data_IF_270246571176
#
_entry.id   IF_270246571176
#
_cell.length_a   1.000
_cell.length_b   1.000
_cell.length_c   1.000
_cell.angle_alpha   90.00
_cell.angle_beta   90.00
_cell.angle_gamma   90.00
#
_symmetry.space_group_name_H-M   'P 1'
#
loop_
_entity.id
_entity.type
_entity.pdbx_description
1 polymer ?
#
# COMPACT_ATOMS: atom_id res chain seq x y z
N UNK A 1 23.63 14.28 15.07
CA UNK A 1 21.93 14.65 15.39
C UNK A 1 21.75 15.05 13.69
N UNK A 2 21.56 14.10 12.95
CA UNK A 2 20.76 14.32 11.75
C UNK A 2 19.43 15.25 11.53
N UNK A 3 19.31 16.14 11.14
CA UNK A 3 18.22 17.15 11.01
C UNK A 3 17.06 16.09 9.86
N UNK A 4 16.22 15.55 10.34
CA UNK A 4 15.38 15.29 9.44
C UNK A 4 14.55 16.47 9.12
N UNK A 5 13.16 16.07 7.44
CA UNK A 5 12.98 17.31 7.22
C UNK A 5 11.23 16.57 7.29
N UNK A 6 10.87 16.99 8.30
CA UNK A 6 9.11 16.54 8.22
C UNK A 6 8.02 17.57 7.69
N UNK A 7 7.70 16.75 6.76
CA UNK A 7 5.93 17.45 6.09
C UNK A 7 5.11 17.34 6.40
N UNK A 8 3.82 17.83 7.17
CA UNK A 8 2.84 17.14 7.52
C UNK A 8 1.94 17.36 6.15
N UNK A 9 0.66 16.56 5.40
CA UNK A 9 0.18 16.54 4.17
C UNK A 9 -1.46 16.13 5.51
N UNK A 10 -2.25 16.13 4.56
CA UNK A 10 -3.66 15.98 5.13
C UNK A 10 -4.96 16.29 3.74
N UNK A 11 -5.82 15.25 4.12
CA UNK A 11 -7.10 15.69 3.04
C UNK A 11 -8.05 16.61 3.82
N UNK A 12 -8.49 17.34 3.78
CA UNK A 12 -9.55 18.63 4.05
C UNK A 12 -10.51 18.06 5.61
N UNK A 13 -11.08 18.97 6.40
CA UNK A 13 -11.72 18.62 7.43
C UNK A 13 -13.31 19.04 7.16
N UNK A 14 -13.69 19.52 5.85
CA UNK A 14 -14.89 20.02 5.73
C UNK A 14 -15.71 18.19 5.21
N UNK A 15 -17.06 18.88 5.37
CA UNK A 15 -18.39 17.93 5.04
C UNK A 15 -18.09 17.85 3.87
N UNK A 16 -18.46 16.04 3.40
CA UNK A 16 -18.75 15.53 2.25
C UNK A 16 -17.43 15.63 1.77
N UNK A 17 -17.76 14.92 0.19
CA UNK A 17 -16.41 14.59 -0.96
C UNK A 17 -15.59 15.61 -0.67
N UNK A 18 -14.38 15.44 -0.16
CA UNK A 18 -13.06 15.85 -0.40
C UNK A 18 -12.13 15.90 -1.36
N UNK A 19 -11.47 17.24 -1.87
CA UNK A 19 -10.70 16.85 -3.03
C UNK A 19 -9.61 15.92 -2.36
N UNK A 20 -8.50 14.72 -2.91
CA UNK A 20 -7.72 13.90 -2.39
C UNK A 20 -6.68 14.55 -2.06
N UNK A 21 -6.44 15.31 -1.58
CA UNK A 21 -4.98 16.13 -1.24
C UNK A 21 -4.03 15.07 -1.03
N UNK A 22 -3.87 13.92 -0.09
CA UNK A 22 -2.93 12.98 0.37
C UNK A 22 -2.48 12.28 -0.78
N UNK A 23 -3.47 11.94 -1.52
CA UNK A 23 -3.44 10.92 -3.06
C UNK A 23 -2.61 11.51 -4.19
N UNK A 24 -3.31 12.91 -4.26
CA UNK A 24 -2.39 13.82 -5.00
C UNK A 24 -1.05 14.33 -4.62
N UNK A 25 -0.75 14.42 -3.26
CA UNK A 25 0.66 14.32 -2.72
C UNK A 25 1.43 13.33 -2.99
N UNK A 26 1.17 11.95 -3.00
CA UNK A 26 2.12 10.74 -2.91
C UNK A 26 1.87 10.59 -4.32
N UNK A 27 1.22 11.21 -5.46
CA UNK A 27 1.41 11.03 -6.85
C UNK A 27 2.33 12.00 -7.26
N UNK A 28 2.70 13.47 -6.75
CA UNK A 28 3.68 14.10 -7.11
C UNK A 28 5.29 13.60 -6.48
N UNK A 29 5.06 13.55 -5.21
CA UNK A 29 6.20 12.61 -4.45
C UNK A 29 7.00 11.60 -5.55
N UNK A 30 6.06 10.52 -6.08
CA UNK A 30 6.58 9.51 -6.89
C UNK A 30 6.54 10.25 -8.25
N UNK A 31 6.58 11.07 -8.95
CA UNK A 31 7.39 11.53 -9.93
C UNK A 31 8.34 11.32 -10.68
N UNK A 32 9.20 11.35 -9.87
CA UNK A 32 10.38 10.93 -9.83
C UNK A 32 11.25 9.24 -9.36
N UNK A 33 10.01 8.75 -8.91
CA UNK A 33 10.50 7.15 -8.45
C UNK A 33 11.00 6.70 -9.29
N UNK A 34 11.65 6.10 -9.01
CA UNK A 34 12.60 4.24 -9.46
C UNK A 34 11.66 2.99 -9.01
N UNK A 35 11.21 3.06 -7.63
CA UNK A 35 10.88 2.14 -6.78
C UNK A 35 9.58 3.07 -5.95
N UNK A 36 8.72 2.73 -5.55
CA UNK A 36 7.48 2.40 -4.24
C UNK A 36 7.14 1.57 -4.51
N UNK A 37 7.22 1.76 -2.72
CA UNK A 37 5.98 0.22 -2.34
C UNK A 37 4.92 1.21 -0.96
N UNK A 38 3.79 0.64 -1.54
CA UNK A 38 2.52 0.87 -0.78
C UNK A 38 2.48 0.04 0.17
N UNK A 39 2.22 0.08 1.71
CA UNK A 39 1.41 -0.84 2.63
C UNK A 39 0.26 -0.31 2.82
N UNK A 40 -0.67 -0.90 3.02
CA UNK A 40 -2.37 -0.62 3.62
C UNK A 40 -2.66 -1.81 4.38
N UNK A 41 -3.84 -2.02 4.74
CA UNK A 41 -4.43 -2.85 5.17
C UNK A 41 -5.32 -3.56 3.86
N UNK A 42 -6.16 -3.10 3.21
CA UNK A 42 -6.85 -2.93 2.01
C UNK A 42 -6.76 -2.12 0.94
N UNK A 43 -6.65 -2.78 -0.17
CA UNK A 43 -6.51 -1.75 -1.32
C UNK A 43 -8.26 -1.84 -2.64
N UNK A 44 -9.09 -1.01 -2.02
CA UNK A 44 -10.39 -0.47 -2.79
C UNK A 44 -10.27 1.03 -3.89
N UNK A 45 -9.89 0.81 -4.71
CA UNK A 45 -10.08 2.00 -5.90
C UNK A 45 -11.06 2.19 -6.71
N UNK A 46 -11.26 3.56 -7.25
CA UNK A 46 -12.08 3.95 -8.43
C UNK A 46 -10.92 4.32 -9.43
N UNK A 47 -11.80 4.63 -10.86
CA UNK A 47 -10.75 5.04 -11.78
C UNK A 47 -9.56 6.16 -11.60
N UNK A 48 -10.19 7.25 -10.83
CA UNK A 48 -8.71 8.10 -10.70
C UNK A 48 -7.45 7.47 -10.07
N UNK A 49 -8.03 6.95 -9.15
CA UNK A 49 -7.06 6.06 -7.72
C UNK A 49 -6.29 4.68 -8.84
N UNK A 50 -6.78 4.19 -9.67
CA UNK A 50 -5.95 3.29 -10.86
C UNK A 50 -5.03 4.23 -11.58
N UNK A 51 -5.71 5.63 -12.26
CA UNK A 51 -4.85 6.20 -13.19
C UNK A 51 -3.76 6.80 -12.49
N UNK A 52 -3.86 7.17 -10.95
CA UNK A 52 -2.53 6.83 -10.54
C UNK A 52 -1.40 6.24 -9.85
N UNK A 53 -2.00 5.33 -9.40
CA UNK A 53 -1.20 3.67 -9.79
C UNK A 53 -0.35 3.23 -11.00
N UNK A 54 -0.77 3.66 -12.20
CA UNK A 54 -0.84 2.66 -13.47
C UNK A 54 0.17 4.14 -13.64
N UNK A 55 -0.34 5.64 -13.49
CA UNK A 55 1.13 6.31 -13.98
C UNK A 55 2.54 5.99 -13.17
N UNK A 56 2.45 5.71 -11.71
CA UNK A 56 3.51 5.46 -10.91
C UNK A 56 4.21 3.80 -11.69
N UNK A 57 3.83 3.42 -12.24
CA UNK A 57 3.93 1.95 -12.49
C UNK A 57 4.64 2.37 -13.89
N UNK A 58 4.32 3.52 -14.41
CA UNK A 58 4.44 4.12 -15.96
C UNK A 58 5.77 3.97 -16.30
N UNK A 59 6.74 4.72 -14.64
CA UNK A 59 8.21 4.96 -14.95
C UNK A 59 8.83 3.88 -13.33
N UNK A 60 8.20 3.51 -12.31
CA UNK A 60 8.68 2.78 -11.16
C UNK A 60 8.37 1.85 -11.26
N UNK A 61 9.43 0.76 -10.31
CA UNK A 61 8.76 -0.22 -9.78
C UNK A 61 7.52 -0.10 -8.95
N UNK A 62 6.56 -0.46 -8.73
CA UNK A 62 5.42 -0.09 -8.24
C UNK A 62 5.16 -2.10 -7.52
N UNK A 63 5.08 -1.37 -5.80
CA UNK A 63 4.56 -3.09 -5.25
C UNK A 63 3.64 -2.56 -4.37
N UNK A 64 2.71 -3.27 -3.69
CA UNK A 64 1.59 -2.99 -3.09
C UNK A 64 1.47 -3.88 -1.96
N UNK A 65 1.69 -3.76 -0.67
CA UNK A 65 1.76 -4.94 0.78
C UNK A 65 0.47 -4.69 1.32
N UNK A 66 -0.77 -5.36 0.94
CA UNK A 66 -1.73 -5.88 1.82
C UNK A 66 -1.74 -7.25 2.47
N UNK A 67 -3.02 -7.14 3.31
CA UNK A 67 -3.00 -8.44 3.96
C UNK A 67 -3.16 -9.71 2.82
N UNK A 68 -3.26 -10.60 3.30
CA UNK A 68 -3.89 -11.67 2.55
C UNK A 68 -5.56 -11.89 2.82
N UNK A 69 -6.31 -11.96 2.21
CA UNK A 69 -7.72 -12.54 2.43
C UNK A 69 -8.12 -13.30 4.23
N UNK A 70 -7.20 -14.52 3.62
CA UNK A 70 -7.77 -15.43 4.90
C UNK A 70 -7.15 -14.61 6.42
N UNK A 71 -6.34 -13.34 6.40
CA UNK A 71 -5.65 -13.00 7.62
C UNK A 71 -6.46 -11.60 8.07
N UNK A 72 -6.81 -11.03 6.56
CA UNK A 72 -7.77 -9.92 6.49
C UNK A 72 -8.82 -9.36 7.94
N UNK A 73 -8.90 -8.81 8.92
CA UNK A 73 -10.05 -8.60 9.88
C UNK A 73 -11.56 -7.78 9.31
N UNK A 74 -11.62 -7.90 7.85
CA UNK A 74 -12.91 -6.96 7.03
C UNK A 74 -12.63 -7.59 6.31
N UNK A 75 -14.17 -8.55 6.20
CA UNK A 75 -14.44 -9.15 5.31
C UNK A 75 -14.81 -8.68 4.17
N UNK A 76 -14.97 -7.01 4.13
CA UNK A 76 -16.03 -6.49 2.99
C UNK A 76 -15.15 -5.90 2.21
N UNK A 77 -13.94 -5.53 2.88
CA UNK A 77 -12.78 -5.36 2.13
C UNK A 77 -12.01 -5.86 1.63
N UNK A 78 -12.24 -7.09 2.24
CA UNK A 78 -11.55 -8.34 1.58
C UNK A 78 -11.66 -8.73 0.61
N UNK A 79 -13.50 -8.75 -0.06
CA UNK A 79 -14.18 -9.46 -0.95
C UNK A 79 -14.46 -8.11 -2.27
N UNK A 80 -14.08 -6.64 -1.80
CA UNK A 80 -14.27 -6.31 -2.84
C UNK A 80 -12.08 -5.38 -2.97
N UNK A 81 -11.33 -6.17 -2.59
CA UNK A 81 -10.25 -6.04 -2.50
C UNK A 81 -10.44 -7.47 -3.86
N UNK A 82 -10.76 -8.53 -3.73
CA UNK A 82 -11.02 -9.27 -4.56
C UNK A 82 -11.42 -9.27 -6.05
N UNK A 83 -12.65 -8.50 -6.17
CA UNK A 83 -13.16 -8.16 -7.14
C UNK A 83 -12.19 -6.99 -7.85
N UNK A 84 -11.22 -6.32 -7.57
CA UNK A 84 -11.01 -5.39 -8.08
C UNK A 84 -9.50 -6.13 -8.39
N UNK A 85 -9.01 -7.26 -7.93
CA UNK A 85 -7.51 -7.66 -8.06
C UNK A 85 -7.00 -7.47 -9.29
N UNK A 86 -7.48 -7.84 -10.13
CA UNK A 86 -7.00 -8.30 -11.80
C UNK A 86 -6.95 -6.87 -12.27
N UNK A 87 -7.80 -5.55 -11.86
CA UNK A 87 -7.87 -4.42 -12.19
C UNK A 87 -6.52 -3.56 -11.77
N UNK A 88 -5.95 -3.66 -10.21
CA UNK A 88 -4.93 -3.51 -9.43
C UNK A 88 -4.22 -4.26 -10.34
N UNK A 89 -3.61 -5.21 -10.47
CA UNK A 89 -2.65 -5.73 -11.56
C UNK A 89 -2.18 -5.31 -13.17
N UNK A 90 -3.71 -4.89 -13.88
CA UNK A 90 -3.93 -3.87 -14.91
C UNK A 90 -2.95 -2.72 -14.89
N UNK A 91 -2.54 -1.88 -13.13
CA UNK A 91 -1.65 -1.18 -13.83
C UNK A 91 -0.37 -0.96 -13.48
N UNK A 92 -0.03 -2.32 -13.43
CA UNK A 92 1.64 -2.54 -13.49
C UNK A 92 1.97 -3.06 -12.22
N UNK A 93 1.35 -2.84 -11.09
CA UNK A 93 1.76 -2.90 -9.89
C UNK A 93 2.03 -4.47 -9.47
N UNK A 94 2.92 -4.88 -8.70
CA UNK A 94 3.15 -6.11 -8.24
C UNK A 94 2.22 -5.98 -6.87
N UNK A 95 1.40 -7.61 -6.78
CA UNK A 95 1.10 -7.10 -5.48
C UNK A 95 1.48 -8.58 -4.44
N UNK A 96 1.64 -8.06 -3.21
CA UNK A 96 2.14 -8.84 -1.98
C UNK A 96 1.35 -9.17 -1.08
N UNK A 97 -0.16 -10.20 -1.08
CA UNK A 97 -0.94 -10.89 -0.50
C UNK A 97 -0.25 -11.03 1.10
N UNK A 98 0.19 -10.31 1.82
CA UNK A 98 0.76 -10.91 3.20
C UNK A 98 0.17 -11.92 4.28
N UNK A 99 1.03 -13.06 4.45
CA UNK A 99 0.14 -14.25 5.71
C UNK A 99 0.65 -14.25 6.69
N UNK A 100 0.56 -12.74 7.57
CA UNK A 100 1.39 -12.71 8.96
C UNK A 100 0.08 -13.11 9.99
N UNK A 101 0.89 -13.44 11.02
CA UNK A 101 -0.19 -14.52 12.25
C UNK A 101 -1.20 -13.04 12.48
N UNK A 102 -0.99 -11.81 12.59
CA UNK A 102 -1.55 -10.96 12.96
C UNK A 102 -1.86 -10.17 11.26
N UNK A 103 -3.65 -9.33 11.41
CA UNK A 103 -3.70 -8.51 10.87
C UNK A 103 -2.64 -7.36 10.44
N UNK A 104 -1.55 -6.61 9.46
CA UNK A 104 -1.09 -5.35 9.79
C UNK A 104 -1.98 -4.18 9.61
N UNK A 105 -2.08 -3.19 10.16
CA UNK A 105 -2.68 -2.08 9.83
C UNK A 105 -2.04 -1.24 9.87
N UNK A 106 -0.62 -0.84 9.20
CA UNK A 106 0.13 -0.08 8.80
C UNK A 106 -0.59 0.88 7.54
N UNK A 107 0.06 2.56 7.09
CA UNK A 107 -0.06 2.65 6.13
C UNK A 107 1.18 3.37 6.09
N UNK A 108 1.88 2.87 5.01
CA UNK A 108 3.21 3.63 4.46
C UNK A 108 3.23 3.61 2.99
N UNK A 109 3.51 4.49 2.43
CA UNK A 109 4.14 4.88 1.00
C UNK A 109 5.92 4.89 1.20
N UNK A 110 6.57 4.02 0.62
CA UNK A 110 8.10 4.17 0.51
C UNK A 110 8.56 4.69 -0.77
N UNK A 111 9.30 5.41 -0.98
CA UNK A 111 9.56 6.35 -1.90
C UNK A 111 11.46 6.28 -2.27
N UNK A 112 11.81 5.25 -3.23
CA UNK A 112 13.14 4.60 -3.00
C UNK A 112 13.85 4.72 -1.80
N UNK A 113 14.81 4.88 -1.19
CA UNK A 113 15.56 4.63 -0.08
C UNK A 113 15.40 5.75 0.95
N UNK A 114 14.87 6.48 0.75
CA UNK A 114 14.82 8.10 1.46
C UNK A 114 13.67 8.18 1.64
N UNK A 115 12.49 8.66 0.90
CA UNK A 115 11.38 9.16 1.22
C UNK A 115 10.37 7.96 1.95
N UNK A 116 9.49 8.38 3.34
CA UNK A 116 8.48 7.78 3.74
C UNK A 116 7.82 8.37 3.84
N UNK A 117 6.23 8.26 3.77
CA UNK A 117 5.14 8.87 3.78
C UNK A 117 4.26 7.93 4.49
N UNK A 118 3.73 8.29 6.70
CA UNK A 118 3.39 7.59 6.62
C UNK A 118 1.88 7.95 7.90
N UNK A 119 1.05 7.69 7.93
CA UNK A 119 -0.04 7.98 8.55
C UNK A 119 -1.24 7.06 8.96
N UNK A 120 -2.47 7.70 8.39
CA UNK A 120 -3.42 7.11 8.77
C UNK A 120 -4.29 6.39 7.21
N UNK A 121 -3.24 7.29 5.96
CA UNK A 121 -4.58 7.21 4.73
C UNK A 121 -4.26 5.42 4.42
N UNK A 122 -5.75 5.01 4.45
CA UNK A 122 -5.20 3.67 3.25
C UNK A 122 -5.57 3.70 1.63
N UNK A 123 -5.51 2.92 1.18
CA UNK A 123 -5.72 3.18 -0.11
C UNK A 123 -6.98 2.82 -0.84
N UNK A 124 -8.16 3.21 -0.12
CA UNK A 124 -9.49 3.04 -0.34
C UNK A 124 -10.27 4.47 -0.91
N UNK A 125 -11.49 4.29 -1.11
CA UNK A 125 -11.68 5.25 -1.70
C UNK A 125 -13.14 6.54 -0.84
N UNK A 126 -13.12 5.46 0.85
CA UNK A 126 -13.14 6.15 1.92
C UNK A 126 -12.11 7.45 2.18
N UNK A 127 -10.99 6.66 2.64
CA UNK A 127 -9.69 7.62 2.98
C UNK A 127 -9.18 8.73 2.08
N UNK A 128 -9.65 8.50 0.33
CA UNK A 128 -9.44 9.43 -0.46
C UNK A 128 -10.08 10.16 -0.74
N UNK A 129 -11.74 10.48 -0.66
CA UNK A 129 -12.50 11.56 -0.50
C UNK A 129 -13.75 11.45 0.83
N UNK A 130 -13.62 10.54 1.88
CA UNK A 130 -14.81 11.38 2.78
C UNK A 130 -13.84 11.17 3.90
N UNK A 131 -12.64 10.79 4.76
CA UNK A 131 -12.09 10.78 5.83
C UNK A 131 -11.20 11.89 6.04
N UNK A 132 -11.08 12.50 6.98
CA UNK A 132 -10.10 13.49 7.68
C UNK A 132 -8.83 12.47 7.68
N UNK A 133 -7.58 12.33 6.76
CA UNK A 133 -6.64 12.00 6.91
C UNK A 133 -5.35 12.91 7.07
N UNK A 134 -4.52 12.57 7.74
CA UNK A 134 -3.25 12.83 8.12
C UNK A 134 -1.68 11.71 7.65
N UNK A 135 -0.75 12.58 7.26
CA UNK A 135 0.34 11.72 6.87
C UNK A 135 1.71 12.55 6.63
N UNK A 136 2.44 12.01 7.41
CA UNK A 136 3.48 12.41 7.26
C UNK A 136 4.71 12.19 6.45
N UNK A 137 5.33 13.57 5.46
CA UNK A 137 6.44 12.74 4.60
C UNK A 137 7.91 13.02 5.51
N UNK A 138 8.90 12.16 5.75
CA UNK A 138 9.83 11.88 6.41
C UNK A 138 10.66 11.84 5.32
N UNK A 139 12.05 12.57 5.09
CA UNK A 139 12.94 13.25 4.29
C UNK A 139 14.10 11.97 5.56
N UNK A 140 14.70 11.01 5.42
CA UNK A 140 15.17 10.42 5.88
C UNK A 140 15.74 8.88 5.69
N UNK A 141 17.19 8.89 5.20
CA UNK A 141 17.49 7.14 4.71
C UNK A 141 17.29 6.06 5.82
N UNK A 142 17.94 6.70 6.89
CA UNK A 142 17.75 6.10 8.13
C UNK A 142 16.80 5.64 8.07
N UNK A 143 16.02 5.87 8.23
CA UNK A 143 14.32 5.72 8.37
C UNK A 143 13.62 4.87 7.51
N UNK A 144 13.75 5.37 6.56
CA UNK A 144 13.17 4.46 5.09
C UNK A 144 13.88 3.22 5.04
N UNK A 145 15.16 2.90 5.52
CA UNK A 145 16.21 1.96 5.56
C UNK A 145 15.22 0.74 6.63
N UNK A 146 14.62 1.45 7.94
CA UNK A 146 14.07 0.37 8.97
C UNK A 146 12.69 -0.15 8.42
N UNK A 147 12.22 1.50 7.99
CA UNK A 147 10.85 0.47 7.26
C UNK A 147 11.32 -0.67 5.58
N UNK A 148 11.50 -0.31 5.22
CA UNK A 148 12.10 -1.30 4.25
C UNK A 148 12.96 -2.77 4.37
N UNK A 149 13.40 -2.95 5.63
CA UNK A 149 13.72 -3.89 6.42
C UNK A 149 12.47 -4.78 6.47
N UNK A 150 11.57 -3.78 7.24
CA UNK A 150 10.26 -4.25 8.10
C UNK A 150 9.38 -4.72 6.56
N UNK A 151 9.37 -4.31 5.53
CA UNK A 151 8.23 -4.25 3.80
C UNK A 151 9.14 -5.54 3.47
N UNK A 152 10.33 -5.94 3.72
CA UNK A 152 10.85 -7.14 2.69
C UNK A 152 10.69 -8.22 3.55
N UNK A 153 11.01 -8.26 4.78
CA UNK A 153 10.20 -9.13 6.15
C UNK A 153 8.80 -9.70 5.57
N UNK A 154 7.97 -8.72 5.41
CA UNK A 154 6.17 -9.01 5.28
C UNK A 154 6.13 -9.42 3.61
N UNK A 155 7.33 -9.12 2.50
CA UNK A 155 7.44 -9.71 1.26
C UNK A 155 7.80 -10.93 1.21
N UNK A 156 8.23 -11.47 1.99
CA UNK A 156 9.33 -12.88 2.37
C UNK A 156 7.86 -13.79 2.77
N UNK A 157 6.64 -13.08 3.83
CA UNK A 157 5.82 -13.65 4.30
C UNK A 157 4.14 -14.10 3.60
N UNK A 158 4.72 -12.94 2.34
CA UNK A 158 3.28 -12.90 1.32
C UNK A 158 3.67 -14.09 -0.02
N UNK A 159 2.16 -14.14 -0.34
CA UNK A 159 2.20 -14.74 -1.74
C UNK A 159 2.40 -13.00 -2.70
N UNK A 160 3.30 -13.58 -3.48
CA UNK A 160 3.65 -12.51 -4.55
C UNK A 160 2.94 -12.71 -5.57
N UNK A 161 1.69 -11.71 -6.32
CA UNK A 161 1.40 -11.56 -7.74
C UNK A 161 1.63 -10.39 -8.04
N UNK A 162 2.97 -10.69 -9.42
CA UNK A 162 3.66 -10.00 -10.52
C UNK A 162 1.98 -9.41 -11.73
N UNK A 163 2.55 -8.10 -11.75
CA UNK A 163 1.70 -7.60 -12.63
C UNK A 163 0.78 -7.99 -13.97
N UNK A 164 1.47 -9.25 -14.94
CA UNK A 164 1.68 -10.68 -15.72
C UNK A 164 0.38 -11.77 -14.95
N UNK A 165 0.38 -11.45 -13.85
CA UNK A 165 -0.43 -12.25 -13.36
C UNK A 165 0.41 -14.11 -12.64
N UNK A 166 1.22 -13.88 -12.49
CA UNK A 166 2.87 -14.83 -12.01
C UNK A 166 2.42 -14.65 -10.91
N UNK A 167 1.92 -15.94 -10.05
CA UNK A 167 2.14 -16.31 -8.57
C UNK A 167 3.39 -16.81 -7.95
N UNK A 168 3.96 -16.64 -6.98
CA UNK A 168 5.58 -17.07 -6.19
C UNK A 168 4.74 -16.78 -4.57
N UNK A 169 5.17 -17.88 -4.00
CA UNK A 169 5.25 -17.48 -2.68
C UNK A 169 6.98 -17.30 -2.17
N UNK A 170 6.65 -16.34 -1.02
CA UNK A 170 8.05 -16.15 -0.28
C UNK A 170 8.64 -16.72 0.36
N UNK A 171 9.94 -16.75 0.76
CA UNK A 171 10.39 -17.59 1.56
C UNK A 171 10.15 -18.35 3.07
N UNK A 172 9.42 -16.74 3.44
CA UNK A 172 8.76 -17.25 5.15
C UNK A 172 7.18 -17.82 5.03
N UNK A 173 6.44 -17.69 3.87
CA UNK A 173 4.96 -17.33 3.50
C UNK A 173 4.55 -19.29 3.49
N UNK A 174 3.62 -19.09 4.67
CA UNK A 174 3.25 -19.70 5.42
C UNK A 174 1.40 -20.11 5.16
N UNK A 175 1.18 -21.18 3.67
CA UNK A 175 -0.56 -21.17 3.44
C UNK A 175 -1.03 -21.85 4.74
N UNK A 176 -2.21 -21.45 5.10
CA UNK A 176 -3.21 -21.93 6.20
C UNK A 176 -4.02 -22.98 5.85
N UNK A 177 -3.55 -23.84 6.32
CA UNK A 177 -4.03 -25.12 6.47
C UNK A 177 -5.40 -24.78 6.66
N UNK A 178 -6.56 -24.87 6.47
CA UNK A 178 -8.02 -25.15 6.50
C UNK A 178 -7.99 -26.65 7.07
N UNK A 179 -7.96 -26.81 8.33
CA UNK A 179 -8.70 -28.23 9.07
C UNK A 179 -9.65 -28.05 9.41
N UNK A 180 -10.54 -28.71 7.84
CA UNK A 180 -11.97 -29.43 7.42
C UNK A 180 -12.38 -30.02 8.96
N UNK A 181 -13.06 -29.92 10.17
CA UNK A 181 -13.57 -30.48 10.96
C UNK A 181 -14.30 -30.92 10.29
N UNK A 182 -14.19 -32.69 10.14
CA UNK A 182 -15.18 -33.53 9.57
C UNK A 182 -16.49 -33.62 10.57
#
# INVERSE_FOLDING_TARGET
>A
TEANKITLINNGTEAGRKTPQVLQAIQYLTENADHVIIQTPSVICNGYMYDVLQGISDHAKLQIVLNAVEKGSNPWGCTDYLNQKKKILETGADVYELMNDYPVHTKAVLINDRLSVVGSYNLDMRSTYLDTELMLVIDSEKLSQQIHETESDYMEKSKEILANGQETEGAKYQKKVLNRKK
#
